data_IF_932474888986
#
_entry.id   IF_932474888986
#
_cell.length_a   1.000
_cell.length_b   1.000
_cell.length_c   1.000
_cell.angle_alpha   90.00
_cell.angle_beta   90.00
_cell.angle_gamma   90.00
#
_symmetry.space_group_name_H-M   'P 1'
#
loop_
_entity.id
_entity.type
_entity.pdbx_description
1 polymer ?
#
# COMPACT_ATOMS: atom_id res chain seq x y z
N UNK A 1 -14.59 -4.04 0.04
CA UNK A 1 -13.10 -4.95 0.23
C UNK A 1 -11.99 -4.21 -0.26
N UNK A 2 -10.60 -3.87 0.07
CA UNK A 2 -9.93 -3.61 -0.74
C UNK A 2 -9.23 -3.31 -1.90
N UNK A 3 -9.78 -4.63 -2.05
CA UNK A 3 -8.82 -5.78 -3.51
C UNK A 3 -9.30 -4.71 -4.70
N UNK A 4 -8.18 -4.22 -5.82
CA UNK A 4 -8.02 -3.55 -6.53
C UNK A 4 -6.40 -3.35 -7.07
N UNK A 5 -5.91 -2.35 -8.11
CA UNK A 5 -5.31 -2.15 -8.31
C UNK A 5 -4.97 -0.40 -8.49
N UNK A 6 -4.10 -0.07 -7.72
CA UNK A 6 -3.63 1.53 -7.72
C UNK A 6 -2.52 1.74 -8.27
N UNK A 7 -2.60 3.01 -9.09
CA UNK A 7 -1.43 3.34 -9.74
C UNK A 7 -1.20 5.21 -9.32
N UNK A 8 0.59 5.45 -9.30
CA UNK A 8 0.76 6.94 -9.10
C UNK A 8 2.07 6.94 -9.28
N UNK A 9 3.22 8.03 -8.72
CA UNK A 9 4.30 8.21 -9.20
C UNK A 9 4.31 8.84 -11.15
N UNK A 10 5.45 10.25 -11.03
CA UNK A 10 5.50 10.15 -12.39
C UNK A 10 6.55 9.80 -12.97
N UNK A 11 6.15 10.03 -14.68
CA UNK A 11 6.85 9.12 -15.76
C UNK A 11 7.72 7.92 -15.26
N UNK A 12 9.00 8.05 -14.99
CA UNK A 12 10.05 6.80 -15.42
C UNK A 12 9.90 6.04 -13.85
N UNK A 13 9.22 6.65 -12.53
CA UNK A 13 9.17 6.26 -11.48
C UNK A 13 7.27 5.92 -10.91
N UNK A 14 7.14 5.27 -11.83
CA UNK A 14 5.65 4.71 -11.75
C UNK A 14 5.66 3.35 -11.02
N UNK A 15 4.94 3.83 -9.98
CA UNK A 15 4.23 2.83 -8.89
C UNK A 15 2.62 2.00 -9.26
N UNK A 16 2.79 0.88 -9.11
CA UNK A 16 1.58 -0.08 -9.40
C UNK A 16 1.25 -0.57 -7.59
N UNK A 17 0.21 -0.58 -7.17
CA UNK A 17 -0.33 -1.22 -5.80
C UNK A 17 -0.95 -2.05 -6.16
N UNK A 18 -1.27 -3.58 -6.34
CA UNK A 18 -2.16 -4.28 -6.62
C UNK A 18 -2.25 -5.17 -4.93
N UNK A 19 -3.78 -5.02 -4.66
CA UNK A 19 -4.25 -5.87 -3.38
C UNK A 19 -5.30 -7.03 -4.34
N UNK A 20 -4.93 -8.50 -4.10
CA UNK A 20 -5.40 -9.57 -5.27
C UNK A 20 -6.13 -10.10 -3.87
N UNK A 21 -6.02 -9.84 -2.25
CA UNK A 21 -6.80 -10.45 -1.45
C UNK A 21 -6.37 -9.88 -0.08
N UNK A 22 -7.72 -9.69 0.62
CA UNK A 22 -7.83 -8.92 1.58
C UNK A 22 -9.11 -9.50 2.48
N UNK A 23 -9.26 -9.44 3.95
CA UNK A 23 -10.23 -9.60 4.72
C UNK A 23 -10.78 -8.86 5.32
N UNK A 24 -12.28 -8.43 5.52
CA UNK A 24 -12.66 -7.19 6.02
C UNK A 24 -13.32 -7.22 7.51
N UNK A 25 -13.53 -8.59 7.68
CA UNK A 25 -14.12 -9.27 9.20
C UNK A 25 -12.77 -9.20 10.07
N UNK A 26 -11.34 -9.20 9.41
CA UNK A 26 -10.30 -9.32 10.47
C UNK A 26 -9.47 -8.31 10.48
N UNK A 27 -9.65 -6.81 9.02
CA UNK A 27 -8.97 -6.03 8.96
C UNK A 27 -7.31 -6.53 8.30
N UNK A 28 -7.44 -7.34 7.44
CA UNK A 28 -5.98 -8.02 6.66
C UNK A 28 -6.05 -8.13 5.02
N UNK A 29 -4.69 -7.60 4.99
CA UNK A 29 -4.06 -7.63 3.43
C UNK A 29 -3.86 -9.15 3.13
N UNK A 30 -4.07 -10.30 2.86
CA UNK A 30 -3.25 -11.79 2.58
C UNK A 30 -2.10 -11.61 1.57
N UNK A 31 -2.72 -11.21 0.31
CA UNK A 31 -1.71 -11.02 -0.86
C UNK A 31 -1.85 -9.91 -1.78
N UNK A 32 -0.62 -9.47 -2.34
CA UNK A 32 -0.70 -8.53 -3.60
C UNK A 32 0.72 -8.10 -4.11
N UNK A 33 0.64 -7.48 -4.90
CA UNK A 33 1.98 -7.37 -5.39
C UNK A 33 2.07 -5.49 -5.29
N UNK A 34 3.43 -5.11 -4.95
CA UNK A 34 3.80 -3.92 -5.38
C UNK A 34 4.88 -4.12 -6.22
N UNK A 35 4.81 -3.24 -7.62
CA UNK A 35 5.78 -2.48 -8.39
C UNK A 35 6.14 -1.13 -8.32
N UNK A 36 7.33 -1.11 -8.34
CA UNK A 36 8.35 0.20 -8.58
C UNK A 36 9.65 0.00 -8.72
N UNK A 37 9.94 1.55 -9.52
CA UNK A 37 11.15 1.28 -10.47
C UNK A 37 12.02 -0.06 -10.75
N UNK A 38 10.89 -0.64 -11.58
CA UNK A 38 11.22 -1.88 -11.98
C UNK A 38 11.32 -3.18 -11.27
N UNK A 39 11.22 -3.09 -9.98
CA UNK A 39 11.28 -4.01 -8.87
C UNK A 39 10.09 -4.53 -8.22
N UNK A 40 9.28 -5.57 -7.98
CA UNK A 40 8.73 -6.00 -7.78
C UNK A 40 8.33 -6.79 -6.02
N UNK A 41 7.60 -6.27 -5.37
CA UNK A 41 7.42 -6.38 -3.87
C UNK A 41 6.03 -7.82 -3.87
N UNK A 42 6.18 -8.51 -3.13
CA UNK A 42 5.17 -8.97 -2.47
C UNK A 42 4.45 -8.47 -0.99
N UNK A 43 2.91 -8.31 -1.24
CA UNK A 43 2.89 -7.44 0.03
C UNK A 43 1.54 -8.26 1.14
N UNK A 44 1.44 -7.94 2.07
CA UNK A 44 0.92 -8.43 3.12
C UNK A 44 0.69 -7.22 4.19
N UNK A 45 -0.70 -7.06 4.82
CA UNK A 45 -0.44 -6.01 6.05
C UNK A 45 -1.83 -5.78 6.29
N UNK A 46 -2.28 -5.22 7.27
CA UNK A 46 -3.52 -4.74 7.66
C UNK A 46 -4.22 -3.45 7.38
N UNK A 47 -5.13 -3.23 8.05
CA UNK A 47 -5.79 -1.93 7.93
C UNK A 47 -6.94 -1.72 8.82
N UNK A 48 -7.09 -0.49 9.32
CA UNK A 48 -7.76 -0.47 10.39
C UNK A 48 -9.16 1.33 9.97
N UNK A 49 -9.85 1.18 10.38
CA UNK A 49 -10.77 2.61 10.37
C UNK A 49 -10.78 3.42 11.66
N UNK A 50 -10.42 4.32 10.97
CA UNK A 50 -9.96 5.57 12.44
C UNK A 50 -11.18 5.93 13.26
N UNK A 51 -11.51 6.07 14.29
CA UNK A 51 -12.07 6.69 15.19
C UNK A 51 -12.63 8.04 15.05
N UNK A 52 -13.95 8.06 14.51
CA UNK A 52 -14.20 9.23 13.87
C UNK A 52 -13.93 10.18 13.17
N UNK A 53 -14.14 10.81 11.67
CA UNK A 53 -14.99 10.46 11.00
C UNK A 53 -14.56 8.60 10.14
N UNK A 54 -15.48 7.64 10.99
CA UNK A 54 -15.18 6.32 10.62
C UNK A 54 -15.22 6.13 9.33
N UNK A 55 -14.47 6.69 8.41
CA UNK A 55 -14.17 7.14 7.34
C UNK A 55 -12.94 6.83 6.97
N UNK A 56 -12.26 7.08 7.54
CA UNK A 56 -10.74 7.33 7.03
C UNK A 56 -10.25 6.01 7.15
N UNK A 57 -9.52 5.58 6.35
CA UNK A 57 -8.79 4.29 6.40
C UNK A 57 -7.38 3.44 6.44
N UNK A 58 -6.55 3.55 7.58
CA UNK A 58 -5.14 3.29 7.76
C UNK A 58 -4.68 2.51 7.26
N UNK A 59 -3.87 2.04 6.11
CA UNK A 59 -3.33 0.84 5.38
C UNK A 59 -1.73 0.68 5.88
N UNK A 60 -1.39 -0.47 6.38
CA UNK A 60 -0.19 -0.71 7.37
C UNK A 60 0.50 -1.76 5.76
N UNK A 61 1.47 -1.89 5.30
CA UNK A 61 1.81 -3.27 4.74
C UNK A 61 3.32 -3.08 4.47
N UNK A 62 3.59 -4.62 4.62
CA UNK A 62 4.84 -5.45 4.16
C UNK A 62 5.04 -5.29 2.74
N UNK A 63 6.21 -4.59 2.50
CA UNK A 63 6.33 -5.26 0.95
C UNK A 63 7.62 -6.26 1.21
N UNK A 64 7.29 -7.11 0.88
CA UNK A 64 8.76 -8.42 1.23
C UNK A 64 9.60 -8.53 -0.13
N UNK A 65 10.60 -8.29 -0.47
CA UNK A 65 11.94 -8.19 -1.80
C UNK A 65 11.70 -9.69 -1.77
N UNK A 66 11.41 -10.09 -3.31
CA UNK A 66 11.68 -11.25 -4.00
C UNK A 66 13.27 -11.72 -4.36
N UNK A 67 14.08 -10.50 -4.54
CA UNK A 67 15.38 -10.53 -4.47
C UNK A 67 16.14 -10.16 -3.33
N UNK A 68 17.63 -9.82 -3.76
CA UNK A 68 18.72 -9.32 -3.09
C UNK A 68 18.18 -7.49 -2.59
N UNK A 69 17.02 -6.83 -2.65
CA UNK A 69 16.99 -5.90 -2.57
C UNK A 69 16.09 -6.02 -0.98
N UNK A 70 16.37 -4.37 -0.57
CA UNK A 70 15.76 -4.74 0.57
C UNK A 70 14.23 -4.69 0.81
N UNK A 71 14.00 -4.92 1.68
CA UNK A 71 12.36 -5.09 1.59
C UNK A 71 12.29 -3.69 2.76
N UNK A 72 10.39 -3.08 2.70
CA UNK A 72 9.92 -2.24 3.02
C UNK A 72 8.89 -2.24 3.76
N UNK A 73 8.78 -1.31 4.87
CA UNK A 73 7.04 -1.22 5.11
C UNK A 73 6.59 -0.17 4.18
N UNK A 74 5.10 0.00 4.24
CA UNK A 74 4.41 1.14 3.78
C UNK A 74 2.73 1.34 4.25
N UNK A 75 2.87 3.02 4.62
CA UNK A 75 1.87 3.45 5.39
C UNK A 75 1.08 4.18 4.55
N UNK A 76 -0.10 4.23 3.93
CA UNK A 76 -0.75 4.69 3.41
C UNK A 76 -2.63 4.92 4.00
N UNK A 77 -2.95 6.40 3.87
CA UNK A 77 -4.59 6.17 4.12
C UNK A 77 -5.32 6.85 3.07
N UNK A 78 -6.18 6.15 3.13
CA UNK A 78 -7.07 6.35 2.58
C UNK A 78 -8.73 7.40 3.17
N UNK A 79 -9.08 8.86 2.45
CA UNK A 79 -9.81 9.56 3.35
C UNK A 79 -10.84 8.88 3.45
N UNK A 80 -11.50 8.04 2.69
CA UNK A 80 -12.84 7.39 3.15
C UNK A 80 -12.96 5.63 2.42
N UNK A 81 -14.01 4.78 2.70
CA UNK A 81 -14.02 3.52 2.50
C UNK A 81 -14.18 3.25 0.67
N UNK A 82 -13.94 4.00 0.26
CA UNK A 82 -14.37 3.74 -1.69
C UNK A 82 -12.78 3.95 -2.02
N UNK A 83 -11.68 3.90 -1.36
CA UNK A 83 -10.65 3.35 -1.63
C UNK A 83 -10.03 3.84 -3.19
N UNK A 84 -10.94 5.02 -3.48
CA UNK A 84 -10.35 6.00 -4.65
C UNK A 84 -8.90 6.34 -4.92
N UNK A 85 -8.30 6.75 -3.18
CA UNK A 85 -7.06 7.62 -3.40
C UNK A 85 -6.12 6.70 -2.35
N UNK A 86 -5.29 6.66 -2.23
CA UNK A 86 -3.92 6.21 -1.00
C UNK A 86 -3.26 7.01 -1.15
N UNK A 87 -2.69 7.80 -0.15
CA UNK A 87 -1.71 8.40 0.08
C UNK A 87 -0.89 8.24 1.43
N UNK A 88 0.19 8.28 1.20
CA UNK A 88 1.39 8.28 2.34
C UNK A 88 3.37 8.17 2.00
N UNK A 89 3.49 7.06 2.81
CA UNK A 89 5.04 6.86 2.59
C UNK A 89 5.55 5.28 2.55
N UNK A 90 6.78 5.23 1.99
CA UNK A 90 7.05 4.11 1.43
C UNK A 90 8.79 4.66 2.40
N UNK A 91 8.61 3.52 3.52
CA UNK A 91 10.17 3.73 4.18
C UNK A 91 10.68 2.09 4.22
N UNK A 92 11.92 2.06 5.15
CA UNK A 92 12.83 0.70 5.30
C UNK A 92 11.89 0.24 6.06
N UNK A 93 11.84 -1.38 5.78
CA UNK A 93 11.47 -2.10 7.12
C UNK A 93 12.24 -2.09 8.43
N UNK A 94 11.39 -2.15 9.86
CA UNK A 94 12.04 -1.78 10.55
C UNK A 94 12.36 -0.61 11.25
N UNK A 95 11.70 0.49 10.89
CA UNK A 95 11.38 1.35 11.49
C UNK A 95 12.54 2.77 10.67
N UNK A 96 13.34 1.97 9.56
CA UNK A 96 14.35 3.15 8.78
C UNK A 96 13.89 4.21 8.20
N UNK A 97 14.82 4.92 7.62
CA UNK A 97 14.46 6.56 7.52
C UNK A 97 13.08 6.10 6.22
N UNK A 98 12.14 7.28 5.38
CA UNK A 98 11.16 7.65 4.67
C UNK A 98 12.41 7.54 3.13
N UNK A 99 11.58 6.75 2.45
CA UNK A 99 12.40 6.75 1.03
C UNK A 99 11.51 7.68 0.15
N UNK A 100 10.36 7.68 0.32
CA UNK A 100 9.81 8.83 -0.81
C UNK A 100 8.33 8.45 -0.52
N UNK A 101 7.32 9.42 -0.71
CA UNK A 101 5.53 9.84 -0.64
C UNK A 101 5.21 8.73 -1.85
N UNK A 102 3.96 8.20 -1.32
CA UNK A 102 3.31 7.41 -2.47
C UNK A 102 2.02 8.50 -2.24
N UNK A 103 1.33 8.13 -3.64
CA UNK A 103 0.01 8.73 -3.80
C UNK A 103 -0.64 7.54 -5.31
N UNK A 104 -1.07 7.39 -4.74
CA UNK A 104 -2.14 5.77 -5.63
C UNK A 104 -3.15 6.28 -6.09
N UNK A 105 -3.82 6.62 -7.07
CA UNK A 105 -5.31 6.30 -7.25
C UNK A 105 -5.71 5.22 -7.99
N UNK A 106 -6.70 4.63 -7.51
CA UNK A 106 -7.50 3.43 -7.97
C UNK A 106 -7.70 3.53 -9.62
N UNK A 107 -7.59 2.36 -10.23
CA UNK A 107 -7.63 1.89 -11.57
C UNK A 107 -8.94 1.42 -11.94
N UNK A 108 -9.43 1.49 -13.27
CA UNK A 108 -11.42 0.60 -13.12
C UNK A 108 -10.88 -0.73 -13.46
#
# INVERSE_FOLDING_TARGET
MLNGAYEGGDGDSKAILKITDSDASRDIINGGTYEYAGKVYDVRGNFYYMSQPNTKVVINLVLASRDDSPSYEMKLMSPDKTYSLLQGTVSYFGGGATVFSASLGKTA
#
